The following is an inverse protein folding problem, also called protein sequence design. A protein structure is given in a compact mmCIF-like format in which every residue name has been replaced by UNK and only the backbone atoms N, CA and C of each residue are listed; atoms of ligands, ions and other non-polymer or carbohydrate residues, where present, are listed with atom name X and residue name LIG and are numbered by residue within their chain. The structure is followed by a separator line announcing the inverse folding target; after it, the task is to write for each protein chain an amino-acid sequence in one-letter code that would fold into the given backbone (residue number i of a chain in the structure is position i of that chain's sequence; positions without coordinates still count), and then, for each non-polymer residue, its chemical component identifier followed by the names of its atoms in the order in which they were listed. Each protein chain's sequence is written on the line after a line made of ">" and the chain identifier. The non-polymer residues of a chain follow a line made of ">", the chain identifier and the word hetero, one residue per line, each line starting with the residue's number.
data_IF_378565999691
#
_entry.id   IF_378565999691
#
_cell.length_a   1.000
_cell.length_b   1.000
_cell.length_c   1.000
_cell.angle_alpha   90.00
_cell.angle_beta   90.00
_cell.angle_gamma   90.00
#
_symmetry.space_group_name_H-M   'P 1'
#
loop_
_entity.id
_entity.type
_entity.pdbx_description
1 polymer ?
#
# COMPACT_ATOMS: atom_id res chain seq x y z
N UNK A 1 0.22 -6.69 -23.56
CA UNK A 1 0.74 -5.88 -21.72
C UNK A 1 0.82 -7.38 -21.36
N UNK A 2 1.81 -7.53 -21.00
CA UNK A 2 1.99 -8.86 -20.18
C UNK A 2 1.57 -8.01 -18.60
N UNK A 3 1.47 -9.24 -17.57
CA UNK A 3 1.62 -9.17 -16.75
C UNK A 3 2.83 -9.01 -15.79
N UNK A 4 3.02 -8.67 -14.81
CA UNK A 4 4.51 -8.41 -14.06
C UNK A 4 4.05 -9.72 -13.42
N UNK A 5 5.35 -10.95 -13.04
CA UNK A 5 5.06 -11.96 -12.39
C UNK A 5 5.37 -11.77 -10.51
N UNK A 6 5.59 -10.55 -10.40
CA UNK A 6 6.05 -10.24 -9.26
C UNK A 6 4.49 -9.61 -8.71
N UNK A 7 4.60 -8.64 -9.15
CA UNK A 7 3.08 -6.80 -8.72
C UNK A 7 2.05 -8.20 -9.44
N UNK A 8 1.71 -8.83 -9.96
CA UNK A 8 0.43 -9.16 -10.61
C UNK A 8 -0.48 -8.11 -11.59
N UNK A 9 0.37 -7.08 -11.75
CA UNK A 9 -0.03 -5.96 -12.44
C UNK A 9 0.08 -5.32 -14.16
N UNK A 10 -0.27 -5.33 -14.98
CA UNK A 10 -0.35 -4.71 -16.12
C UNK A 10 0.95 -4.16 -16.11
N UNK A 11 1.85 -4.43 -17.15
CA UNK A 11 3.41 -3.98 -17.45
C UNK A 11 3.09 -2.94 -19.02
N UNK A 12 3.47 -2.12 -19.02
CA UNK A 12 3.91 -0.94 -20.02
C UNK A 12 5.44 -0.44 -20.33
N UNK A 13 5.58 -0.59 -21.31
CA UNK A 13 7.19 0.27 -21.52
C UNK A 13 7.12 1.54 -22.35
N UNK A 14 7.58 1.87 -21.39
CA UNK A 14 8.14 3.78 -22.11
C UNK A 14 9.00 3.53 -23.89
N UNK A 15 8.59 3.97 -24.16
CA UNK A 15 9.41 3.90 -25.69
C UNK A 15 10.04 5.66 -25.82
N UNK A 16 10.90 5.89 -26.78
CA UNK A 16 11.31 6.77 -27.09
C UNK A 16 10.45 8.05 -28.23
N UNK A 17 9.36 7.26 -28.43
CA UNK A 17 8.05 8.23 -29.20
C UNK A 17 7.89 9.17 -28.22
N UNK A 18 7.48 10.58 -28.61
CA UNK A 18 6.95 11.88 -28.32
C UNK A 18 6.15 12.18 -29.42
N UNK A 19 4.92 12.58 -28.93
CA UNK A 19 3.99 13.10 -30.11
C UNK A 19 3.16 14.04 -29.54
N UNK A 20 2.85 15.16 -29.99
CA UNK A 20 1.79 16.23 -29.93
C UNK A 20 0.61 16.21 -29.90
N UNK A 21 -0.20 15.68 -29.24
CA UNK A 21 -1.96 15.74 -28.99
C UNK A 21 -2.42 17.05 -28.60
N UNK A 22 -3.46 17.35 -29.06
CA UNK A 22 -4.42 18.63 -28.73
C UNK A 22 -5.42 17.70 -27.29
N UNK A 23 -4.98 18.65 -26.45
CA UNK A 23 -5.37 18.12 -25.42
C UNK A 23 -7.16 17.55 -25.11
N UNK A 24 -7.59 18.34 -25.92
CA UNK A 24 -9.60 17.67 -26.17
C UNK A 24 -9.34 16.14 -26.27
N UNK A 25 -8.22 15.45 -27.30
CA UNK A 25 -8.57 14.33 -27.46
C UNK A 25 -7.76 13.17 -26.50
N UNK A 26 -7.54 13.42 -25.31
CA UNK A 26 -7.28 13.11 -24.23
C UNK A 26 -8.01 12.73 -23.12
N UNK A 27 -7.85 11.40 -23.46
CA UNK A 27 -9.58 10.84 -22.79
C UNK A 27 -8.99 10.59 -21.12
N UNK A 28 -7.91 10.23 -20.86
CA UNK A 28 -7.48 9.65 -19.74
C UNK A 28 -6.20 9.96 -19.19
N UNK A 29 -5.44 10.40 -18.00
CA UNK A 29 -4.28 9.85 -17.50
C UNK A 29 -4.27 8.29 -17.18
N UNK A 30 -3.40 7.32 -17.23
CA UNK A 30 -2.93 6.51 -16.31
C UNK A 30 -1.98 6.43 -15.49
N UNK A 31 -2.05 6.11 -13.84
CA UNK A 31 -1.21 6.34 -13.16
C UNK A 31 -0.37 5.24 -13.34
N UNK A 32 0.96 4.95 -14.25
CA UNK A 32 2.22 3.93 -14.08
C UNK A 32 3.20 4.41 -12.70
N UNK A 33 3.55 3.22 -12.58
CA UNK A 33 4.63 3.48 -11.35
C UNK A 33 5.97 2.02 -12.26
N UNK A 34 7.09 2.84 -11.45
CA UNK A 34 8.48 2.27 -12.12
C UNK A 34 8.18 0.63 -11.74
N UNK A 35 8.37 -0.19 -12.44
CA UNK A 35 8.71 -1.89 -11.67
C UNK A 35 10.22 -2.12 -11.54
N UNK A 36 10.46 -1.97 -10.05
CA UNK A 36 11.50 -1.83 -9.58
C UNK A 36 12.43 -3.13 -9.73
N UNK A 37 10.45 -4.38 -9.59
CA UNK A 37 11.59 -5.70 -9.87
C UNK A 37 12.48 -5.64 -11.17
N UNK A 38 11.53 -5.85 -12.07
CA UNK A 38 11.89 -6.16 -13.68
C UNK A 38 13.16 -4.90 -13.69
N UNK A 39 13.13 -3.71 -12.98
CA UNK A 39 14.44 -2.36 -13.56
C UNK A 39 15.64 -3.04 -12.66
N UNK A 40 15.65 -4.00 -11.94
CA UNK A 40 16.35 -4.41 -11.28
C UNK A 40 17.60 -3.41 -10.40
N UNK A 41 15.99 -2.61 -9.68
CA UNK A 41 16.59 -1.45 -8.53
C UNK A 41 17.11 -1.73 -7.01
N UNK A 42 18.12 -1.05 -6.94
CA UNK A 42 18.66 -1.12 -5.61
C UNK A 42 19.03 -0.21 -4.45
N UNK A 43 18.91 -0.91 -3.48
CA UNK A 43 18.45 0.32 -2.29
C UNK A 43 20.81 0.11 -2.23
N UNK A 44 20.66 1.40 -2.66
CA UNK A 44 22.09 2.05 -1.74
C UNK A 44 22.29 3.16 -1.02
N UNK A 45 23.58 2.56 0.09
CA UNK A 45 23.88 4.00 0.77
C UNK A 45 23.99 5.14 -0.12
N UNK A 46 23.36 7.10 0.87
CA UNK A 46 23.61 7.75 0.46
C UNK A 46 25.20 8.00 0.29
N UNK A 47 25.83 8.30 -0.55
CA UNK A 47 26.98 8.97 -1.27
C UNK A 47 27.38 10.33 -0.48
N UNK A 48 26.47 11.05 0.08
CA UNK A 48 26.16 12.43 0.63
C UNK A 48 25.77 12.16 2.23
N UNK A 49 26.18 13.00 2.96
CA UNK A 49 26.15 13.15 4.41
C UNK A 49 24.92 14.24 4.80
N UNK A 50 23.94 14.20 3.57
CA UNK A 50 22.78 15.27 3.84
C UNK A 50 21.91 14.28 2.55
N UNK A 51 20.78 13.87 3.31
CA UNK A 51 19.42 13.55 2.95
C UNK A 51 18.72 14.68 3.72
N UNK A 52 17.59 15.44 2.31
CA UNK A 52 16.50 16.16 2.78
C UNK A 52 15.43 15.17 3.48
N UNK A 53 15.70 15.82 4.63
CA UNK A 53 14.52 14.33 5.39
C UNK A 53 13.60 15.71 5.55
N UNK A 54 11.45 15.70 5.26
CA UNK A 54 10.97 16.69 4.91
C UNK A 54 11.61 18.34 4.67
N UNK A 55 12.55 18.14 3.99
CA UNK A 55 13.14 19.20 2.94
C UNK A 55 14.16 20.06 3.77
N UNK A 56 14.71 19.35 5.09
CA UNK A 56 15.80 19.98 5.71
C UNK A 56 17.02 18.93 5.88
N UNK A 57 18.35 19.87 5.97
CA UNK A 57 19.52 18.85 5.65
C UNK A 57 19.43 17.64 7.02
N UNK A 58 20.14 16.86 6.76
CA UNK A 58 20.04 15.70 8.01
C UNK A 58 21.54 15.30 7.59
N UNK A 59 22.10 15.26 9.13
CA UNK A 59 23.57 14.30 8.54
C UNK A 59 23.14 13.06 8.41
N UNK A 60 22.18 11.87 9.14
CA UNK A 60 21.83 10.72 8.45
C UNK A 60 21.88 10.09 7.25
N UNK A 61 22.85 9.30 6.99
CA UNK A 61 22.65 8.42 5.91
C UNK A 61 21.42 7.41 6.19
N UNK A 62 20.78 7.03 4.62
CA UNK A 62 19.42 6.38 4.94
C UNK A 62 19.53 5.37 3.01
N UNK A 63 19.14 4.32 3.53
CA UNK A 63 19.02 3.86 2.18
C UNK A 63 18.27 4.11 1.49
N UNK A 64 18.38 4.56 0.06
CA UNK A 64 17.75 5.50 -0.83
C UNK A 64 18.03 4.48 -1.88
N UNK A 65 16.31 3.80 -2.40
CA UNK A 65 16.34 3.27 -3.71
C UNK A 65 16.63 3.79 -5.00
N UNK A 66 18.10 3.51 -5.77
CA UNK A 66 18.23 4.02 -7.03
C UNK A 66 17.43 3.02 -7.96
N UNK A 67 17.11 3.73 -8.86
CA UNK A 67 16.45 3.17 -10.31
C UNK A 67 16.67 3.02 -11.13
N UNK A 68 17.26 1.86 -11.78
CA UNK A 68 18.26 1.55 -13.05
C UNK A 68 17.48 2.11 -14.07
N UNK A 69 16.45 0.73 -14.48
CA UNK A 69 15.88 0.77 -16.11
C UNK A 69 15.53 1.32 -15.82
N UNK A 70 14.75 2.30 -16.34
CA UNK A 70 13.84 3.69 -16.04
C UNK A 70 12.59 3.23 -17.05
N UNK A 71 12.89 1.99 -18.00
CA UNK A 71 11.59 1.88 -19.30
C UNK A 71 10.59 1.05 -18.73
N UNK A 72 10.70 0.64 -17.82
CA UNK A 72 9.60 -0.49 -17.00
C UNK A 72 8.82 -0.27 -16.10
N UNK A 73 7.68 0.23 -16.37
CA UNK A 73 5.95 0.66 -15.80
C UNK A 73 4.97 -0.52 -15.34
N UNK A 74 4.79 -0.34 -14.26
CA UNK A 74 3.40 -1.28 -13.70
C UNK A 74 2.32 0.09 -13.88
N UNK A 75 0.90 -0.39 -13.98
CA UNK A 75 -0.26 0.29 -13.76
C UNK A 75 -0.87 0.03 -12.81
N UNK A 76 -1.17 1.07 -12.12
CA UNK A 76 -1.31 1.14 -11.15
C UNK A 76 -3.54 0.90 -10.60
N UNK A 77 -3.89 -0.14 -11.10
CA UNK A 77 -5.12 -0.64 -11.37
C UNK A 77 -5.87 -0.26 -9.98
N UNK A 78 -5.81 0.56 -8.59
CA UNK A 78 -6.20 1.00 -7.55
C UNK A 78 -6.07 2.16 -7.91
N UNK A 79 -5.98 3.22 -9.01
CA UNK A 79 -5.92 4.32 -8.94
C UNK A 79 -7.06 4.97 -8.99
N UNK A 80 -7.47 5.87 -7.70
CA UNK A 80 -8.79 6.60 -7.59
C UNK A 80 -9.31 7.49 -8.82
N UNK A 81 -8.64 8.10 -9.97
CA UNK A 81 -8.66 8.65 -10.76
C UNK A 81 -8.63 7.89 -12.01
N UNK A 82 -9.57 7.75 -12.80
CA UNK A 82 -10.15 6.98 -14.13
C UNK A 82 -10.23 5.80 -13.73
N UNK A 83 -10.77 4.80 -12.58
CA UNK A 83 -10.29 3.90 -12.05
C UNK A 83 -11.32 2.81 -13.08
N UNK A 84 -12.57 3.26 -13.68
CA UNK A 84 -13.19 2.20 -14.85
C UNK A 84 -11.48 2.00 -15.86
N UNK A 85 -11.19 3.21 -16.32
CA UNK A 85 -9.69 2.61 -17.63
C UNK A 85 -8.85 2.17 -17.16
N UNK A 86 -8.22 2.40 -15.77
CA UNK A 86 -7.25 1.13 -15.10
C UNK A 86 -7.86 0.02 -14.82
N UNK A 87 -8.50 -0.41 -14.45
CA UNK A 87 -9.51 -1.76 -14.77
C UNK A 87 -9.73 -2.33 -15.71
N UNK A 88 -10.53 -1.81 -16.84
CA UNK A 88 -10.20 -2.13 -18.05
C UNK A 88 -8.65 -2.57 -19.27
N UNK A 89 -7.91 -1.39 -18.67
CA UNK A 89 -6.53 -1.57 -19.24
C UNK A 89 -5.78 -2.66 -18.85
N UNK A 90 -6.00 -2.83 -17.64
CA UNK A 90 -5.78 -3.87 -16.26
C UNK A 90 -6.25 -5.71 -16.95
N UNK A 91 -7.02 -5.36 -17.62
CA UNK A 91 -7.93 -6.50 -17.88
C UNK A 91 -8.56 -7.43 -16.43
N UNK A 92 -8.95 -6.60 -15.87
CA UNK A 92 -10.10 -6.82 -14.74
C UNK A 92 -11.53 -6.42 -15.21
N UNK A 93 -11.59 -8.19 -14.85
CA UNK A 93 -13.42 -8.13 -15.25
C UNK A 93 -13.49 -7.15 -13.63
N UNK A 94 -14.32 -6.36 -14.10
CA UNK A 94 -15.22 -5.39 -13.18
C UNK A 94 -16.54 -6.58 -12.83
N UNK A 95 -16.84 -7.74 -11.90
CA UNK A 95 -17.70 -8.72 -11.79
C UNK A 95 -18.73 -7.28 -11.09
N UNK A 96 -19.88 -7.55 -11.71
CA UNK A 96 -21.18 -6.83 -11.45
C UNK A 96 -21.49 -7.00 -10.26
N UNK A 97 -21.31 -6.34 -9.08
CA UNK A 97 -21.31 -6.86 -7.28
C UNK A 97 -23.26 -6.54 -7.10
N UNK A 98 -23.93 -7.52 -7.29
CA UNK A 98 -25.53 -7.33 -7.01
C UNK A 98 -25.46 -6.12 -5.27
N UNK A 99 -26.45 -5.27 -5.82
CA UNK A 99 -26.88 -4.95 -3.97
C UNK A 99 -27.12 -5.53 -3.18
N UNK A 100 -27.48 -6.92 -2.75
CA UNK A 100 -27.53 -7.47 -2.03
C UNK A 100 -26.41 -8.41 -1.61
N UNK A 101 -25.19 -8.66 -2.26
CA UNK A 101 -24.03 -9.33 -2.14
C UNK A 101 -23.33 -7.84 -1.54
N UNK A 102 -23.46 -6.55 -1.70
CA UNK A 102 -22.89 -5.64 -1.05
C UNK A 102 -23.74 -5.50 0.11
N UNK A 103 -24.91 -5.61 0.61
CA UNK A 103 -25.45 -5.54 2.14
C UNK A 103 -24.60 -6.75 2.98
N UNK A 104 -24.57 -7.97 2.12
CA UNK A 104 -24.48 -9.15 2.73
C UNK A 104 -22.13 -9.17 3.13
N UNK A 105 -21.91 -7.93 2.23
CA UNK A 105 -20.26 -7.78 2.06
C UNK A 105 -20.61 -6.89 3.48
N UNK A 106 -21.52 -5.71 3.59
CA UNK A 106 -20.95 -5.03 4.61
C UNK A 106 -21.48 -5.62 5.99
N UNK A 107 -22.60 -6.18 6.18
CA UNK A 107 -23.11 -6.91 7.09
C UNK A 107 -21.59 -7.81 8.22
N UNK A 108 -21.25 -8.69 7.11
CA UNK A 108 -19.79 -9.44 7.12
C UNK A 108 -19.01 -8.89 8.17
N UNK A 109 -18.75 -7.59 7.21
CA UNK A 109 -17.07 -6.45 7.69
C UNK A 109 -17.75 -6.15 9.16
N UNK A 110 -18.74 -5.55 9.17
CA UNK A 110 -19.06 -5.29 10.57
C UNK A 110 -19.15 -6.31 11.44
N UNK A 111 -20.33 -7.41 11.58
CA UNK A 111 -19.04 -8.69 12.19
C UNK A 111 -18.20 -8.91 12.45
N UNK A 112 -17.61 -9.08 11.85
CA UNK A 112 -15.61 -9.37 11.75
C UNK A 112 -15.28 -8.25 12.39
N UNK A 113 -15.06 -6.84 12.38
CA UNK A 113 -14.41 -6.21 12.82
C UNK A 113 -15.00 -5.84 14.13
N UNK A 114 -16.43 -6.35 14.61
CA UNK A 114 -17.07 -6.16 16.11
C UNK A 114 -16.50 -7.20 16.80
N UNK A 115 -15.99 -8.35 16.00
CA UNK A 115 -15.44 -9.64 17.26
C UNK A 115 -14.04 -9.15 17.04
N UNK A 116 -13.33 -8.48 16.11
CA UNK A 116 -12.01 -8.16 16.64
C UNK A 116 -11.64 -7.30 17.91
N UNK A 117 -12.77 -6.29 18.13
CA UNK A 117 -12.83 -5.58 18.92
C UNK A 117 -13.14 -5.93 20.63
N UNK A 118 -14.17 -7.06 20.40
CA UNK A 118 -14.00 -7.84 21.78
C UNK A 118 -13.16 -8.25 22.16
N UNK A 119 -12.48 -9.31 21.25
CA UNK A 119 -11.33 -9.51 21.51
C UNK A 119 -10.26 -8.77 21.79
N UNK A 120 -9.71 -7.68 21.13
CA UNK A 120 -9.25 -6.65 22.29
C UNK A 120 -9.26 -5.86 23.36
N UNK A 121 -11.28 -6.38 23.43
CA UNK A 121 -11.12 -5.54 25.08
C UNK A 121 -10.93 -7.05 25.68
N UNK A 122 -11.62 -8.00 25.37
CA UNK A 122 -10.87 -8.52 26.43
C UNK A 122 -9.55 -9.53 26.70
N UNK A 123 -9.18 -8.84 25.81
CA UNK A 123 -7.18 -9.26 26.05
C UNK A 123 -6.84 -8.11 26.80
N UNK A 124 -7.11 -6.61 26.70
CA UNK A 124 -7.10 -5.73 27.72
C UNK A 124 -7.44 -5.88 29.12
N UNK A 125 -8.60 -6.47 29.06
CA UNK A 125 -9.45 -6.65 30.25
C UNK A 125 -8.37 -8.13 31.72
N UNK A 126 -8.43 -9.29 30.61
CA UNK A 126 -7.18 -9.80 31.51
C UNK A 126 -5.60 -9.11 31.32
N UNK A 127 -5.41 -8.52 30.68
CA UNK A 127 -4.05 -7.65 31.54
C UNK A 127 -4.36 -6.94 32.18
N UNK A 128 -5.24 -5.92 32.47
CA UNK A 128 -5.53 -5.34 33.66
C UNK A 128 -5.83 -6.21 35.02
N UNK A 129 -6.51 -7.13 35.23
CA UNK A 129 -7.12 -8.23 36.07
C UNK A 129 -5.30 -8.76 35.98
N UNK A 130 -4.56 -8.97 35.18
CA UNK A 130 -2.83 -9.30 35.96
C UNK A 130 -2.10 -8.52 36.88
N UNK A 131 -2.22 -7.67 36.17
CA UNK A 131 -1.22 -6.35 37.12
C UNK A 131 -2.35 -6.33 38.42
N UNK A 132 -3.77 -6.29 38.61
CA UNK A 132 -4.47 -6.14 39.60
C UNK A 132 -3.96 -7.12 40.18
N UNK A 133 -3.94 -8.49 40.25
CA UNK A 133 -3.84 -9.62 41.24
C UNK A 133 -2.37 -9.54 41.48
N UNK A 134 -0.92 -8.99 40.74
CA UNK A 134 0.38 -8.86 40.81
C UNK A 134 0.23 -7.73 41.91
N UNK A 135 -0.87 -7.00 41.94
CA UNK A 135 -0.28 -5.60 42.82
C UNK A 135 -1.01 -6.10 44.25
N UNK A 136 -2.16 -6.81 44.67
CA UNK A 136 -2.61 -7.31 45.62
C UNK A 136 -2.42 -8.69 46.23
N UNK A 137 -0.54 -9.19 46.20
CA UNK A 137 0.28 -9.87 47.03
C UNK A 137 0.95 -8.35 47.49
N UNK A 138 0.37 -7.95 48.34
CA UNK A 138 1.10 -7.04 49.94
C UNK A 138 1.63 -8.37 50.53
N UNK A 139 3.41 -8.60 51.21
CA UNK A 139 3.85 -9.17 51.51
C UNK A 139 3.83 -9.36 53.20
N UNK A 140 3.22 -9.96 53.50
CA UNK A 140 2.74 -10.00 55.26
C UNK A 140 4.07 -9.72 55.86
N UNK A 141 5.34 -9.66 55.62
CA UNK A 141 6.07 -10.12 56.20
C UNK A 141 6.83 -8.61 57.06
N UNK A 142 6.28 -7.73 57.10
CA UNK A 142 6.74 -5.82 57.37
C UNK A 142 5.91 -5.30 58.41
N UNK A 143 5.82 -6.29 59.54
CA UNK A 143 5.15 -5.62 61.14
C UNK A 143 6.41 -5.58 62.07
#
# INVERSE_FOLDING_TARGET
>A
MDKSPHYKMREIQRTSKSLFVESLVIKSGLNAQHNCQHGACELTETDTDTIPVERRKSTRKALVLKHNNINHYIINVASLSSAALHRRISDLESQLIQPLEWVDTMHNGIRKWSMVAKKKENAQARKRKKIVASTSIVDPDLV
#
